data_IF_000653127602
#
_entry.id   IF_000653127602
#
_cell.length_a   1.000
_cell.length_b   1.000
_cell.length_c   1.000
_cell.angle_alpha   90.00
_cell.angle_beta   90.00
_cell.angle_gamma   90.00
#
_symmetry.space_group_name_H-M   'P 1'
#
loop_
_entity.id
_entity.type
_entity.pdbx_description
1 polymer ?
#
# COMPACT_ATOMS: atom_id res chain seq x y z
N UNK A 1 -22.77 -16.12 -2.11
CA UNK A 1 -21.41 -16.28 -2.06
C UNK A 1 -21.02 -15.04 -0.65
N UNK A 2 -20.15 -15.16 0.29
CA UNK A 2 -19.41 -14.51 0.50
C UNK A 2 -18.85 -13.64 0.28
N UNK A 3 -18.71 -12.48 0.14
CA UNK A 3 -18.36 -11.37 -0.39
C UNK A 3 -16.75 -10.97 0.37
N UNK A 4 -15.25 -10.94 0.07
CA UNK A 4 -14.75 -10.35 0.53
C UNK A 4 -14.08 -9.26 0.18
N UNK A 5 -13.79 -8.10 0.70
CA UNK A 5 -13.29 -6.64 0.05
C UNK A 5 -11.91 -6.57 0.66
N UNK A 6 -11.21 -6.04 -0.24
CA UNK A 6 -9.80 -5.76 -0.10
C UNK A 6 -9.72 -4.12 -0.35
N UNK A 7 -9.08 -3.45 1.13
CA UNK A 7 -8.78 -2.24 0.56
C UNK A 7 -7.20 -2.09 1.08
N UNK A 8 -6.83 -0.97 -0.01
CA UNK A 8 -5.39 -0.19 0.47
C UNK A 8 -5.21 0.81 1.12
N UNK A 9 -4.62 1.21 1.89
CA UNK A 9 -4.12 2.35 2.41
C UNK A 9 -2.65 2.58 2.77
N UNK A 10 -2.56 3.99 2.71
CA UNK A 10 -1.30 4.37 3.07
C UNK A 10 -0.77 5.40 3.82
N UNK A 11 0.16 5.71 4.32
CA UNK A 11 0.64 7.16 5.17
C UNK A 11 0.67 8.39 4.73
N UNK A 12 -0.50 9.20 5.42
CA UNK A 12 -1.44 10.15 4.50
C UNK A 12 -0.40 11.11 4.04
N UNK A 13 0.53 11.62 4.94
CA UNK A 13 1.78 12.68 4.94
C UNK A 13 2.84 12.25 5.51
N UNK A 14 4.06 12.28 4.74
CA UNK A 14 5.53 11.99 4.79
C UNK A 14 6.30 13.40 4.46
N UNK A 15 7.55 13.16 5.09
CA UNK A 15 8.72 14.33 4.60
C UNK A 15 9.32 13.40 3.67
N UNK A 16 10.52 14.09 3.08
CA UNK A 16 11.38 13.53 2.06
C UNK A 16 12.46 12.89 3.31
N UNK A 17 13.19 11.52 2.41
CA UNK A 17 13.56 10.54 3.20
C UNK A 17 12.69 10.53 4.45
N UNK A 18 11.56 10.25 4.50
CA UNK A 18 10.95 9.56 5.34
C UNK A 18 10.53 8.01 5.05
N UNK A 19 9.12 7.56 5.89
CA UNK A 19 8.97 6.22 5.25
C UNK A 19 7.54 6.18 5.07
N UNK A 20 7.06 5.24 4.13
CA UNK A 20 5.58 5.53 3.64
C UNK A 20 4.99 4.05 4.06
N UNK A 21 3.75 3.39 4.74
CA UNK A 21 3.53 1.93 4.81
C UNK A 21 2.18 1.92 3.83
N UNK A 22 2.31 0.98 3.76
CA UNK A 22 0.93 0.40 2.74
C UNK A 22 0.71 -0.96 3.24
N UNK A 23 -0.74 -0.62 3.77
CA UNK A 23 -1.68 -2.05 4.46
C UNK A 23 -2.42 -2.14 3.69
N UNK A 24 -2.45 -3.35 3.92
CA UNK A 24 -3.82 -4.40 2.92
C UNK A 24 -5.07 -4.55 4.19
N UNK A 25 -5.84 -4.33 3.69
CA UNK A 25 -6.94 -5.03 4.97
C UNK A 25 -7.76 -5.79 4.12
N UNK A 26 -8.18 -7.12 4.63
CA UNK A 26 -9.77 -7.24 3.85
C UNK A 26 -10.73 -7.45 5.26
N UNK A 27 -11.68 -7.67 4.40
CA UNK A 27 -13.17 -7.80 5.43
C UNK A 27 -13.34 -9.33 6.37
N UNK A 28 -12.50 -10.11 5.34
CA UNK A 28 -12.39 -11.19 5.66
C UNK A 28 -10.91 -12.10 6.02
N UNK A 29 -10.76 -12.97 6.67
CA UNK A 29 -9.28 -13.58 7.14
C UNK A 29 -9.34 -14.50 6.04
N UNK A 30 -7.84 -14.78 5.40
CA UNK A 30 -7.12 -15.42 4.05
C UNK A 30 -7.60 -17.19 4.71
N UNK A 31 -7.96 -17.25 3.44
CA UNK A 31 -7.81 -19.30 3.67
C UNK A 31 -6.68 -19.78 3.53
N UNK A 32 -5.99 -19.21 1.89
CA UNK A 32 -4.58 -19.05 2.34
C UNK A 32 -3.66 -17.82 2.38
N UNK A 33 -2.42 -17.66 1.77
CA UNK A 33 -1.79 -16.70 2.13
C UNK A 33 -2.34 -16.40 0.22
N UNK A 34 -2.36 -14.84 0.37
CA UNK A 34 -2.89 -13.83 -0.19
C UNK A 34 -1.41 -12.87 -0.52
N UNK A 35 -1.27 -13.26 -1.91
CA UNK A 35 -0.05 -12.21 -3.00
C UNK A 35 -0.70 -11.13 -3.49
N UNK A 36 -0.58 -9.83 -3.24
CA UNK A 36 -1.08 -8.27 -3.23
C UNK A 36 0.10 -7.38 -3.79
N UNK A 37 0.33 -7.23 -5.70
CA UNK A 37 0.83 -6.59 -6.11
C UNK A 37 0.28 -5.08 -6.31
N UNK A 38 1.21 -4.04 -6.24
CA UNK A 38 0.95 -3.00 -6.22
C UNK A 38 1.64 -2.40 -7.34
N UNK A 39 1.31 -1.02 -7.92
CA UNK A 39 1.56 -0.29 -8.91
C UNK A 39 2.96 0.32 -9.23
N UNK A 40 3.41 0.28 -7.15
CA UNK A 40 4.90 0.90 -7.47
C UNK A 40 5.67 -0.49 -8.00
N UNK A 41 5.45 -1.72 -7.80
CA UNK A 41 5.95 -2.82 -8.15
C UNK A 41 6.22 -3.26 -6.41
N UNK A 42 6.38 -3.10 -5.61
CA UNK A 42 5.58 -3.67 -3.94
C UNK A 42 5.22 -4.95 -4.11
N UNK A 43 5.22 -6.02 -3.02
CA UNK A 43 4.43 -6.88 -2.77
C UNK A 43 4.27 -7.08 -1.65
N UNK A 44 2.58 -7.03 -1.01
CA UNK A 44 1.79 -7.27 -0.20
C UNK A 44 1.70 -8.53 0.30
N UNK A 45 2.19 -9.64 1.14
CA UNK A 45 1.20 -10.89 1.55
C UNK A 45 0.89 -10.55 2.69
N UNK A 46 -0.50 -11.42 2.62
CA UNK A 46 -1.36 -11.59 3.79
C UNK A 46 -1.53 -13.28 4.33
N UNK A 47 -0.51 -13.51 5.12
CA UNK A 47 -0.69 -14.55 5.65
C UNK A 47 -1.95 -15.52 5.78
N UNK A 48 -1.97 -16.86 5.50
CA UNK A 48 -3.66 -17.40 5.89
C UNK A 48 -3.50 -16.73 7.59
N UNK A 49 -4.91 -17.29 7.54
CA UNK A 49 -5.76 -16.97 8.66
C UNK A 49 -5.68 -15.48 9.20
N UNK A 50 -4.66 -14.57 8.33
CA UNK A 50 -4.74 -12.82 9.05
C UNK A 50 -5.31 -12.44 7.96
N UNK A 51 -5.96 -11.04 8.08
CA UNK A 51 -6.98 -9.94 7.68
C UNK A 51 -6.08 -9.03 7.15
N UNK A 52 -4.55 -8.96 7.55
CA UNK A 52 -4.36 -7.35 7.35
C UNK A 52 -2.45 -7.96 7.26
N UNK A 53 -2.10 -6.96 6.12
CA UNK A 53 -0.50 -7.19 6.09
C UNK A 53 -0.12 -5.68 5.55
N UNK A 54 0.86 -5.30 6.01
CA UNK A 54 1.69 -4.03 5.45
C UNK A 54 3.10 -4.30 5.13
N UNK A 55 3.74 -3.39 4.44
CA UNK A 55 5.08 -3.17 4.04
C UNK A 55 4.86 -1.34 4.51
N UNK A 56 6.75 -1.37 4.39
CA UNK A 56 7.05 -0.36 4.75
C UNK A 56 8.38 0.05 3.56
N UNK A 57 8.05 1.37 3.03
CA UNK A 57 9.34 1.72 1.94
C UNK A 57 9.75 3.23 2.11
N UNK A 58 11.26 3.51 1.69
CA UNK A 58 10.94 4.63 1.89
C UNK A 58 10.60 5.31 0.82
N UNK A 59 10.28 7.04 1.79
CA UNK A 59 10.05 8.06 0.71
C UNK A 59 10.60 8.48 -0.13
N UNK A 60 10.75 9.53 -1.36
CA UNK A 60 11.46 9.77 -2.08
C UNK A 60 12.55 10.84 -1.32
N UNK A 61 13.82 9.98 -1.85
CA UNK A 61 15.18 11.17 -1.17
C UNK A 61 14.75 12.53 -1.47
N UNK A 62 15.80 13.12 0.08
CA UNK A 62 15.32 14.75 0.06
C UNK A 62 16.84 15.13 -1.26
N UNK A 63 16.33 16.10 -2.41
CA UNK A 63 16.91 16.88 -3.31
C UNK A 63 16.51 17.87 -3.07
N UNK A 64 17.54 18.87 -3.43
CA UNK A 64 17.75 20.49 -3.73
C UNK A 64 16.74 21.17 -4.61
N UNK A 65 16.71 20.21 -5.76
CA UNK A 65 15.78 20.83 -6.95
C UNK A 65 14.22 19.54 -7.06
N UNK A 66 14.12 18.52 -6.01
CA UNK A 66 13.03 17.63 -6.50
C UNK A 66 12.23 18.62 -5.64
N UNK A 67 10.70 18.93 -6.19
CA UNK A 67 9.46 19.31 -4.98
C UNK A 67 9.06 17.88 -4.44
N UNK A 68 7.93 18.17 -3.63
CA UNK A 68 7.24 17.39 -3.55
C UNK A 68 6.38 17.12 -4.21
N UNK A 69 6.03 15.34 -4.14
CA UNK A 69 5.14 15.10 -5.30
C UNK A 69 4.11 14.07 -4.24
N UNK A 70 3.00 13.84 -4.49
CA UNK A 70 1.87 12.91 -4.61
C UNK A 70 1.96 11.76 -4.87
N UNK A 71 2.25 10.59 -4.54
CA UNK A 71 2.18 9.08 -4.37
C UNK A 71 1.09 8.75 -4.47
N UNK A 72 0.91 8.07 -5.18
CA UNK A 72 -0.31 7.05 -5.88
C UNK A 72 0.10 6.09 -6.25
N UNK A 73 -0.39 5.06 -5.50
CA UNK A 73 -0.52 3.59 -5.24
C UNK A 73 -1.67 3.00 -5.61
N UNK A 74 -1.67 1.92 -6.25
CA UNK A 74 -2.62 0.91 -6.44
C UNK A 74 -2.64 -0.18 -6.58
N UNK A 75 -3.39 -1.41 -5.99
CA UNK A 75 -3.40 -2.39 -5.95
C UNK A 75 -3.62 -3.24 -7.92
N UNK A 76 -2.61 -3.68 -8.66
CA UNK A 76 -2.54 -3.92 -9.47
C UNK A 76 -2.98 -5.44 -10.15
N UNK A 77 -2.79 -6.45 -9.09
CA UNK A 77 -3.01 -7.70 -9.26
C UNK A 77 -3.23 -8.46 -7.76
N UNK A 78 -3.91 -9.58 -7.36
CA UNK A 78 -3.71 -10.91 -6.17
C UNK A 78 -3.93 -12.08 -6.96
N UNK A 79 -3.32 -12.64 -6.04
CA UNK A 79 -2.68 -14.38 -6.01
C UNK A 79 -3.43 -15.18 -4.95
N UNK A 80 -4.14 -16.26 -4.86
CA UNK A 80 -4.13 -16.71 -3.67
C UNK A 80 -5.62 -16.11 -2.32
N UNK A 81 -5.41 -16.33 -1.30
CA UNK A 81 -6.40 -16.11 -0.68
C UNK A 81 -7.69 -17.19 -0.22
N UNK A 82 -7.60 -17.91 -1.36
CA UNK A 82 -8.85 -18.98 -1.30
C UNK A 82 -10.35 -18.35 -0.83
N UNK A 83 -10.87 -17.24 -1.40
CA UNK A 83 -12.29 -16.45 -1.39
C UNK A 83 -12.91 -17.24 -2.51
N UNK A 84 -14.34 -17.09 -1.89
CA UNK A 84 -15.64 -17.51 -3.43
C UNK A 84 -15.82 -16.10 -3.96
N UNK A 85 -15.25 -14.96 -3.42
CA UNK A 85 -15.10 -14.03 -3.89
C UNK A 85 -14.36 -12.84 -3.87
N UNK A 86 -13.10 -12.08 -4.37
CA UNK A 86 -12.93 -11.35 -3.71
C UNK A 86 -13.20 -9.65 -4.76
N UNK A 87 -12.90 -8.80 -3.95
CA UNK A 87 -13.81 -7.19 -4.63
C UNK A 87 -12.22 -6.92 -4.08
N UNK A 88 -11.79 -6.24 -4.71
CA UNK A 88 -10.09 -5.49 -4.86
C UNK A 88 -10.80 -3.48 -4.66
N UNK A 89 -10.32 -3.15 -3.45
CA UNK A 89 -10.81 -1.40 -3.68
C UNK A 89 -10.40 -1.11 -5.16
N UNK A 90 -10.53 -0.11 -6.06
CA UNK A 90 -10.59 0.79 -7.05
C UNK A 90 -9.48 2.03 -6.40
N UNK A 91 -9.99 2.31 -4.81
CA UNK A 91 -9.24 3.46 -4.31
C UNK A 91 -7.64 3.81 -4.60
N UNK A 92 -7.36 4.57 -5.08
CA UNK A 92 -5.76 4.76 -4.56
C UNK A 92 -5.59 4.90 -3.09
N UNK A 93 -4.47 4.66 -3.02
CA UNK A 93 -3.76 4.78 -1.37
C UNK A 93 -2.55 5.96 -1.70
N UNK A 94 -3.04 7.40 -1.38
CA UNK A 94 -2.17 8.43 -1.90
C UNK A 94 -1.30 8.92 -0.51
N UNK A 95 -0.12 9.25 -0.88
CA UNK A 95 0.70 10.18 0.48
C UNK A 95 1.37 11.09 0.05
N UNK A 96 0.92 12.50 0.51
CA UNK A 96 1.31 13.35 0.52
C UNK A 96 3.03 13.85 0.87
N UNK A 97 3.86 13.70 -0.30
CA UNK A 97 5.22 13.74 0.36
C UNK A 97 5.35 15.31 0.62
N UNK A 98 6.07 15.93 1.89
CA UNK A 98 6.22 17.33 2.04
C UNK A 98 7.78 17.67 1.72
N UNK A 99 7.80 18.69 1.02
CA UNK A 99 9.07 19.35 0.77
C UNK A 99 9.82 19.83 2.55
N UNK A 100 10.68 19.10 2.53
CA UNK A 100 12.10 19.76 4.04
C UNK A 100 12.76 21.23 3.20
N UNK A 101 12.73 22.01 4.39
CA UNK A 101 13.74 23.47 4.14
C UNK A 101 14.93 22.82 4.44
N UNK A 102 15.41 22.65 3.17
CA UNK A 102 16.82 22.57 3.06
C UNK A 102 18.03 23.94 3.43
N UNK A 103 18.69 23.68 4.41
CA UNK A 103 18.96 25.29 4.49
C UNK A 103 20.58 25.69 4.22
N UNK A 104 21.49 24.36 3.13
CA UNK A 104 22.55 24.57 3.47
C UNK A 104 22.98 25.03 1.61
#
# INVERSE_FOLDING_TARGET
PDITTLTLTATDTVAEGGKITYTATLTNKAGTDLVIKLSNGETITIAAGSKEASITIDAPSDDVYVDAEDLSVTVTGTTGGDFEKLEVSSTAAVTKVTDTIDTT
#
